data_IF_091769880181
#
_entry.id   IF_091769880181
#
_cell.length_a   1.000
_cell.length_b   1.000
_cell.length_c   1.000
_cell.angle_alpha   90.00
_cell.angle_beta   90.00
_cell.angle_gamma   90.00
#
_symmetry.space_group_name_H-M   'P 1'
#
loop_
_entity.id
_entity.type
_entity.pdbx_description
1 polymer ?
#
# COMPACT_ATOMS: atom_id res chain seq x y z
N UNK A 1 45.28 -24.07 -16.18
CA UNK A 1 45.25 -22.92 -15.58
C UNK A 1 43.63 -22.55 -15.54
N UNK A 2 42.75 -23.02 -14.88
CA UNK A 2 41.43 -22.59 -14.51
C UNK A 2 41.05 -21.21 -13.84
N UNK A 3 40.93 -20.24 -14.68
CA UNK A 3 40.24 -18.99 -14.54
C UNK A 3 38.60 -19.16 -13.93
N UNK A 4 37.99 -19.06 -12.70
CA UNK A 4 36.92 -19.26 -12.13
C UNK A 4 36.11 -18.10 -13.05
N UNK A 5 35.05 -18.67 -13.80
CA UNK A 5 34.10 -17.68 -14.22
C UNK A 5 33.30 -17.21 -13.19
N UNK A 6 33.34 -16.36 -12.47
CA UNK A 6 32.93 -15.12 -11.92
C UNK A 6 31.05 -15.32 -12.62
N UNK A 7 29.98 -16.35 -12.65
CA UNK A 7 28.62 -15.99 -12.42
C UNK A 7 28.09 -14.95 -11.37
N UNK A 8 28.64 -13.76 -12.34
CA UNK A 8 27.54 -12.55 -11.20
C UNK A 8 26.32 -13.21 -11.64
N UNK A 9 25.55 -13.66 -10.62
CA UNK A 9 23.99 -14.06 -10.56
C UNK A 9 23.16 -12.64 -10.26
N UNK A 10 22.97 -11.89 -11.65
CA UNK A 10 22.08 -10.93 -11.83
C UNK A 10 20.73 -11.00 -11.14
N UNK A 11 21.03 -11.03 -9.65
CA UNK A 11 19.27 -11.05 -8.86
C UNK A 11 18.61 -10.44 -9.41
N UNK A 12 17.51 -10.18 -10.42
CA UNK A 12 16.35 -9.34 -10.81
C UNK A 12 15.54 -8.40 -9.37
N UNK A 13 14.99 -7.52 -9.42
CA UNK A 13 14.55 -6.84 -8.63
C UNK A 13 13.49 -7.38 -8.04
N UNK A 14 12.90 -8.33 -9.16
CA UNK A 14 11.58 -8.55 -8.51
C UNK A 14 11.65 -10.79 -8.83
N UNK A 15 10.75 -11.31 -8.06
CA UNK A 15 10.55 -12.59 -8.15
C UNK A 15 9.82 -12.68 -9.33
N UNK A 16 10.56 -14.21 -10.40
CA UNK A 16 10.01 -14.32 -11.50
C UNK A 16 8.54 -14.04 -12.18
N UNK A 17 7.77 -14.75 -11.07
CA UNK A 17 6.48 -14.94 -11.24
C UNK A 17 5.91 -13.05 -11.21
N UNK A 18 6.41 -11.81 -10.44
CA UNK A 18 6.40 -10.75 -10.22
C UNK A 18 6.74 -9.91 -11.16
N UNK A 19 7.87 -10.25 -11.70
CA UNK A 19 8.50 -9.85 -13.25
C UNK A 19 7.77 -10.51 -14.33
N UNK A 20 7.10 -11.23 -14.78
CA UNK A 20 6.25 -12.33 -16.04
C UNK A 20 4.85 -11.19 -15.87
N UNK A 21 4.42 -10.64 -14.53
CA UNK A 21 3.23 -10.19 -14.47
C UNK A 21 3.36 -8.60 -15.05
N UNK A 22 4.05 -7.80 -14.56
CA UNK A 22 4.57 -6.55 -15.25
C UNK A 22 5.57 -6.52 -16.51
N UNK A 23 5.95 -7.37 -17.17
CA UNK A 23 6.32 -7.39 -18.23
C UNK A 23 4.71 -7.18 -19.18
N UNK A 24 4.04 -8.36 -18.82
CA UNK A 24 2.85 -8.60 -19.27
C UNK A 24 2.19 -7.35 -19.65
N UNK A 25 1.79 -6.84 -18.44
CA UNK A 25 1.28 -5.50 -18.30
C UNK A 25 2.01 -4.56 -18.95
N UNK A 26 3.07 -4.47 -19.56
CA UNK A 26 3.68 -3.79 -20.36
C UNK A 26 4.87 -2.42 -19.49
N UNK A 27 5.32 -3.04 -18.22
CA UNK A 27 6.66 -2.45 -17.71
C UNK A 27 7.36 -3.09 -18.18
N UNK A 28 8.43 -2.03 -18.51
CA UNK A 28 9.58 -2.30 -18.35
C UNK A 28 10.79 -1.30 -17.84
N UNK A 29 12.41 -2.39 -16.62
CA UNK A 29 13.06 -1.36 -15.76
C UNK A 29 13.29 -0.21 -16.81
N UNK A 30 13.19 0.88 -15.55
CA UNK A 30 13.89 2.19 -16.07
C UNK A 30 12.43 2.61 -16.28
N UNK A 31 11.11 2.72 -16.47
CA UNK A 31 10.03 3.29 -16.87
C UNK A 31 9.82 4.18 -15.63
N UNK A 32 9.49 5.79 -15.86
CA UNK A 32 9.35 6.82 -14.98
C UNK A 32 8.32 7.72 -15.77
N UNK A 33 6.99 7.90 -15.55
CA UNK A 33 6.41 8.98 -15.93
C UNK A 33 6.10 9.77 -14.83
N UNK A 34 7.13 10.63 -14.41
CA UNK A 34 6.64 11.92 -13.55
C UNK A 34 6.43 12.99 -13.75
N UNK A 35 5.78 13.17 -15.16
CA UNK A 35 4.88 13.90 -15.18
C UNK A 35 2.97 13.98 -14.93
N UNK A 36 3.10 12.55 -15.97
CA UNK A 36 1.81 12.06 -14.89
C UNK A 36 1.63 11.90 -13.07
N UNK A 37 3.22 11.30 -12.65
CA UNK A 37 2.41 11.54 -10.88
C UNK A 37 2.45 13.21 -10.70
N UNK A 38 3.12 13.92 -11.20
CA UNK A 38 2.83 15.52 -11.05
C UNK A 38 1.42 15.91 -11.07
N UNK A 39 1.14 15.38 -12.61
CA UNK A 39 -0.17 16.01 -12.49
C UNK A 39 -1.41 14.96 -11.12
N UNK A 40 -0.90 13.97 -11.04
CA UNK A 40 -2.10 12.86 -9.79
C UNK A 40 -1.59 13.86 -8.34
N UNK A 41 -0.37 14.27 -8.60
CA UNK A 41 0.01 15.21 -6.96
C UNK A 41 -0.85 15.89 -6.95
N UNK A 42 -0.86 17.17 -8.02
CA UNK A 42 -1.07 18.68 -8.03
C UNK A 42 -3.24 18.47 -8.21
N UNK A 43 -3.69 17.16 -8.72
CA UNK A 43 -5.02 16.74 -8.31
C UNK A 43 -5.47 16.28 -6.68
N UNK A 44 -4.60 15.68 -6.58
CA UNK A 44 -4.93 15.39 -5.08
C UNK A 44 -4.64 16.28 -3.74
N UNK A 45 -3.88 17.52 -3.96
CA UNK A 45 -3.55 18.57 -3.24
C UNK A 45 -4.80 19.59 -3.64
N UNK A 46 -5.24 19.92 -4.88
CA UNK A 46 -6.60 20.54 -5.25
C UNK A 46 -8.00 20.09 -4.53
N UNK A 47 -7.76 19.27 -4.20
CA UNK A 47 -9.11 18.52 -3.33
C UNK A 47 -9.38 18.96 -2.27
N UNK A 48 -10.52 19.18 -1.91
CA UNK A 48 -10.96 18.89 -0.32
C UNK A 48 -12.02 18.03 -0.11
N UNK A 49 -11.93 17.05 0.43
CA UNK A 49 -13.62 16.52 0.27
C UNK A 49 -14.52 17.40 1.40
N UNK A 50 -15.71 17.41 0.99
CA UNK A 50 -17.02 17.77 1.61
C UNK A 50 -16.69 18.67 3.54
N UNK A 51 -15.92 17.67 3.96
CA UNK A 51 -15.49 17.37 5.26
C UNK A 51 -14.24 18.08 5.71
N UNK A 52 -13.63 19.03 4.96
CA UNK A 52 -12.51 19.88 5.04
C UNK A 52 -11.13 18.45 4.94
N UNK A 53 -11.21 16.92 4.40
CA UNK A 53 -10.42 16.80 4.55
C UNK A 53 -9.08 16.38 3.47
N UNK A 54 -7.96 16.77 3.80
CA UNK A 54 -6.82 16.57 2.76
C UNK A 54 -5.84 15.46 2.61
N UNK A 55 -5.71 15.09 0.85
CA UNK A 55 -4.67 14.05 0.95
C UNK A 55 -3.34 14.80 1.32
N UNK A 56 -2.37 13.81 1.99
CA UNK A 56 -0.98 13.77 2.22
C UNK A 56 -0.61 13.21 0.83
N UNK A 57 0.40 13.80 -0.26
CA UNK A 57 1.25 13.83 -1.14
C UNK A 57 3.13 13.19 -0.21
N UNK A 58 2.61 11.95 -0.69
CA UNK A 58 4.32 11.14 -0.12
C UNK A 58 5.46 10.97 -1.43
N UNK A 59 6.49 11.48 -1.01
CA UNK A 59 7.54 10.64 -1.99
C UNK A 59 7.65 9.55 -2.43
N UNK A 60 7.27 8.66 -1.15
CA UNK A 60 7.13 6.98 -1.84
C UNK A 60 5.93 6.59 -2.74
N UNK A 61 5.04 7.68 -2.40
CA UNK A 61 3.73 7.27 -3.35
C UNK A 61 4.22 7.95 -5.06
N UNK A 62 4.90 8.95 -4.64
CA UNK A 62 5.01 9.13 -6.60
C UNK A 62 6.54 8.67 -7.09
N UNK A 63 6.77 8.13 -5.93
CA UNK A 63 7.99 7.23 -7.03
C UNK A 63 7.05 5.90 -7.27
N UNK A 64 5.91 5.44 -6.48
CA UNK A 64 5.41 4.11 -7.13
C UNK A 64 4.25 4.81 -8.13
N UNK A 65 3.95 5.86 -8.79
CA UNK A 65 3.03 6.50 -9.81
C UNK A 65 3.82 6.89 -10.83
N UNK A 66 5.12 6.91 -10.66
CA UNK A 66 5.88 7.29 -11.77
C UNK A 66 6.34 5.95 -12.28
N UNK A 67 6.53 5.35 -11.79
CA UNK A 67 6.79 3.77 -12.01
C UNK A 67 5.79 2.96 -12.70
N UNK A 68 4.67 2.84 -11.78
CA UNK A 68 3.46 2.16 -12.08
C UNK A 68 2.35 2.38 -12.23
N UNK A 69 2.15 3.75 -12.46
CA UNK A 69 0.87 4.33 -13.15
C UNK A 69 0.19 3.59 -14.21
N UNK A 70 -1.13 3.31 -14.20
CA UNK A 70 -1.78 2.91 -15.41
C UNK A 70 -1.65 1.54 -16.38
N UNK A 71 -0.40 1.23 -15.15
CA UNK A 71 -0.45 -0.44 -15.69
C UNK A 71 -1.62 -1.36 -15.51
N UNK A 72 -2.18 -2.22 -16.43
CA UNK A 72 -2.66 -3.21 -15.74
C UNK A 72 -2.49 -4.70 -15.45
N UNK A 73 -1.95 -3.95 -14.01
CA UNK A 73 -0.86 -5.71 -13.54
C UNK A 73 -1.83 -6.36 -13.28
N UNK A 74 -1.70 -7.70 -13.74
CA UNK A 74 -2.67 -9.02 -13.75
C UNK A 74 -1.89 -9.85 -12.85
N UNK A 75 -2.52 -10.74 -12.34
CA UNK A 75 -1.68 -12.16 -11.78
C UNK A 75 -1.80 -13.06 -12.84
N UNK A 76 -0.87 -14.06 -12.76
CA UNK A 76 -0.07 -14.75 -14.34
C UNK A 76 -0.38 -16.50 -13.61
N UNK A 77 -0.32 -16.38 -12.71
CA UNK A 77 -0.58 -17.68 -11.85
C UNK A 77 -1.74 -17.91 -10.31
N UNK A 78 -1.85 -19.16 -10.44
CA UNK A 78 -2.23 -19.76 -8.29
C UNK A 78 -1.77 -18.97 -7.83
N UNK A 79 -2.77 -18.58 -6.62
CA UNK A 79 -2.47 -17.76 -5.51
C UNK A 79 -1.62 -19.20 -4.54
N UNK A 80 -0.51 -19.01 -3.37
CA UNK A 80 0.07 -19.79 -2.18
C UNK A 80 -1.06 -19.73 -1.49
N UNK A 81 -1.91 -18.79 -1.09
CA UNK A 81 -2.29 -19.10 0.20
C UNK A 81 -3.89 -18.36 0.30
N UNK A 82 -4.19 -17.27 -1.06
CA UNK A 82 -5.59 -16.85 -1.05
C UNK A 82 -5.24 -16.45 -2.61
N UNK A 83 -6.49 -16.09 -3.21
CA UNK A 83 -6.81 -15.45 -4.52
C UNK A 83 -5.87 -14.53 -4.40
N UNK A 84 -4.87 -14.33 -5.72
CA UNK A 84 -4.31 -13.69 -6.12
C UNK A 84 -5.01 -12.00 -6.67
N UNK A 85 -4.66 -11.17 -6.37
CA UNK A 85 -5.26 -9.86 -6.70
C UNK A 85 -4.28 -9.13 -7.92
N UNK A 86 -5.02 -8.68 -8.65
CA UNK A 86 -4.51 -7.60 -9.70
C UNK A 86 -4.23 -6.18 -9.04
N UNK A 87 -3.75 -5.10 -9.69
CA UNK A 87 -3.29 -3.90 -9.19
C UNK A 87 -3.73 -3.01 -10.44
N UNK A 88 -4.08 -1.57 -9.91
CA UNK A 88 -4.17 -0.72 -10.77
C UNK A 88 -3.98 0.77 -9.67
N UNK A 89 -2.59 1.06 -10.58
CA UNK A 89 -2.10 2.50 -9.87
C UNK A 89 -2.65 3.59 -10.67
N UNK A 90 -3.72 4.22 -9.95
CA UNK A 90 -4.11 5.15 -10.37
C UNK A 90 -4.95 5.66 -8.80
N UNK A 91 -4.08 7.38 -8.37
CA UNK A 91 -4.28 7.29 -6.85
C UNK A 91 -5.75 8.49 -6.80
N UNK A 92 -6.53 8.42 -8.32
CA UNK A 92 -7.80 9.26 -8.22
C UNK A 92 -8.78 8.32 -8.11
N UNK A 93 -8.98 6.61 -7.86
CA UNK A 93 -9.60 5.88 -7.24
C UNK A 93 -10.00 6.27 -5.98
N UNK A 94 -8.93 6.92 -5.42
CA UNK A 94 -9.21 7.38 -4.35
C UNK A 94 -9.42 8.68 -3.44
N UNK A 95 -9.71 9.44 -4.65
CA UNK A 95 -10.10 11.15 -4.30
C UNK A 95 -10.85 11.47 -3.26
N UNK A 96 -12.07 10.76 -3.06
CA UNK A 96 -13.00 11.00 -2.21
C UNK A 96 -12.60 10.45 -0.71
N UNK A 97 -11.95 9.82 -0.68
CA UNK A 97 -11.30 8.94 0.61
C UNK A 97 -10.40 9.71 1.34
N UNK A 98 -10.29 10.73 1.31
CA UNK A 98 -9.14 11.50 2.56
C UNK A 98 -9.25 11.61 3.60
N UNK A 99 -10.88 11.53 3.95
CA UNK A 99 -11.01 11.32 5.70
C UNK A 99 -10.90 9.51 5.78
N UNK A 100 -11.07 8.52 4.94
CA UNK A 100 -10.27 7.28 5.76
C UNK A 100 -8.93 7.20 5.84
N UNK A 101 -8.66 7.63 4.71
CA UNK A 101 -6.87 7.74 4.77
C UNK A 101 -6.36 8.91 5.65
N UNK A 102 -7.13 9.67 5.84
CA UNK A 102 -6.80 10.49 7.51
C UNK A 102 -7.03 9.82 8.52
N UNK A 103 -7.93 9.12 8.86
CA UNK A 103 -8.44 8.02 10.08
C UNK A 103 -7.36 7.04 10.38
N UNK A 104 -6.75 6.28 8.95
CA UNK A 104 -6.02 4.77 9.34
C UNK A 104 -5.00 5.64 10.10
N UNK A 105 -4.32 6.98 8.83
CA UNK A 105 -2.64 7.90 9.42
C UNK A 105 -3.17 7.81 10.53
N UNK A 106 -3.96 8.50 11.44
CA UNK A 106 -4.69 8.70 12.89
C UNK A 106 -3.90 7.73 13.54
N UNK A 107 -4.59 6.47 13.39
CA UNK A 107 -4.32 4.92 13.96
C UNK A 107 -3.29 4.83 14.06
N UNK A 108 -2.29 4.71 12.75
CA UNK A 108 -1.38 4.04 12.81
C UNK A 108 -0.19 5.68 13.30
N UNK A 109 -0.78 6.32 13.52
CA UNK A 109 0.57 7.37 13.73
C UNK A 109 1.04 8.04 12.67
N UNK A 110 0.89 7.93 11.27
CA UNK A 110 1.71 8.46 10.13
C UNK A 110 0.64 9.16 9.53
N UNK A 111 1.05 9.47 7.96
CA UNK A 111 0.54 9.90 6.82
C UNK A 111 0.18 9.09 5.94
N UNK A 112 -0.97 9.22 5.50
CA UNK A 112 -1.28 8.13 4.60
C UNK A 112 -1.20 8.33 2.81
N UNK A 113 -0.86 7.85 1.80
CA UNK A 113 -0.77 8.73 0.50
C UNK A 113 -1.98 7.61 -0.33
N UNK A 114 -2.58 7.44 -1.00
CA UNK A 114 -2.94 6.84 -2.19
C UNK A 114 -2.42 6.48 -2.75
N UNK A 115 -2.32 4.93 -3.31
CA UNK A 115 -1.55 4.51 -4.85
C UNK A 115 -2.95 4.29 -6.04
N UNK A 116 -3.72 3.76 -5.29
CA UNK A 116 -4.83 3.34 -6.18
C UNK A 116 -5.37 2.08 -5.64
N UNK A 117 -6.17 1.11 -7.07
CA UNK A 117 -6.95 -0.18 -5.88
C UNK A 117 -5.87 -1.68 -6.42
N UNK A 118 -6.76 -2.53 -5.50
CA UNK A 118 -6.12 -3.86 -5.70
C UNK A 118 -7.89 -4.78 -5.80
N UNK A 119 -7.36 -6.39 -6.26
CA UNK A 119 -8.61 -7.34 -6.58
C UNK A 119 -9.66 -6.20 -7.09
N UNK A 120 -10.77 -7.46 -7.45
CA UNK A 120 -11.82 -7.44 -8.16
C UNK A 120 -12.74 -6.32 -7.56
N UNK A 121 -13.21 -6.15 -5.67
CA UNK A 121 -14.03 -5.35 -5.12
C UNK A 121 -13.07 -3.88 -5.37
N UNK A 122 -11.66 -3.95 -5.84
CA UNK A 122 -11.33 -2.56 -5.65
C UNK A 122 -11.16 -1.86 -4.31
N UNK A 123 -10.34 -3.02 -3.98
CA UNK A 123 -10.09 -2.16 -2.35
C UNK A 123 -9.30 -1.31 -2.45
N UNK A 124 -8.78 -0.32 -1.45
CA UNK A 124 -7.97 0.93 -1.81
C UNK A 124 -6.74 0.50 -1.28
N UNK A 125 -5.47 0.86 -2.60
CA UNK A 125 -4.28 0.72 -2.27
C UNK A 125 -3.83 2.15 -1.50
N UNK A 126 -2.82 1.99 -0.46
CA UNK A 126 -2.31 3.32 0.42
C UNK A 126 -0.81 2.73 0.54
N UNK A 127 -0.10 3.70 0.88
CA UNK A 127 1.43 4.20 1.07
C UNK A 127 1.25 4.95 2.32
N UNK A 128 2.26 4.67 3.17
CA UNK A 128 2.77 5.58 4.41
C UNK A 128 4.16 6.24 4.40
N UNK A 129 4.38 6.99 5.31
CA UNK A 129 5.66 7.47 5.60
C UNK A 129 7.33 6.88 5.49
N UNK A 130 7.04 5.62 5.81
CA UNK A 130 7.95 5.04 5.72
C UNK A 130 7.75 3.91 4.61
N UNK A 131 7.45 4.23 3.55
CA UNK A 131 7.17 3.48 2.49
C UNK A 131 6.12 1.98 2.89
N UNK A 132 5.59 2.04 3.47
CA UNK A 132 4.33 0.48 4.20
C UNK A 132 3.22 0.81 3.44
N UNK A 133 2.89 -0.10 3.07
CA UNK A 133 1.52 -0.53 1.92
C UNK A 133 0.39 -1.16 2.63
N UNK A 134 -0.93 -0.64 2.83
CA UNK A 134 -2.18 -1.20 2.90
C UNK A 134 -3.16 -1.51 1.86
N UNK A 135 -3.95 -2.59 2.29
CA UNK A 135 -5.29 -2.33 1.33
C UNK A 135 -6.58 -2.33 2.07
N UNK A 136 -7.22 -1.83 1.92
CA UNK A 136 -8.77 -1.47 2.63
C UNK A 136 -9.73 -1.28 1.57
N UNK A 137 -10.45 -2.23 2.78
CA UNK A 137 -11.62 -3.09 1.92
C UNK A 137 -13.03 -2.75 3.20
N UNK A 138 -14.37 -3.28 2.93
CA UNK A 138 -15.14 -3.56 3.68
C UNK A 138 -14.92 -4.81 4.42
N UNK A 139 -14.55 -5.27 4.37
CA UNK A 139 -13.74 -6.13 5.58
C UNK A 139 -12.64 -6.09 6.45
N UNK A 140 -11.86 -5.24 6.54
CA UNK A 140 -10.83 -4.13 7.35
C UNK A 140 -9.66 -3.36 6.57
N UNK A 141 -8.70 -2.99 7.41
CA UNK A 141 -7.28 -2.73 7.23
C UNK A 141 -6.74 -4.06 6.79
N UNK A 142 -5.33 -3.92 6.04
CA UNK A 142 -4.42 -4.84 5.94
C UNK A 142 -3.45 -4.42 5.74
N UNK A 143 -1.92 -4.57 6.38
CA UNK A 143 -0.58 -4.62 5.93
C UNK A 143 -0.34 -5.44 4.92
N UNK A 144 0.08 -4.85 3.57
CA UNK A 144 0.56 -5.97 2.87
C UNK A 144 2.15 -6.34 2.56
N UNK A 145 3.49 -4.70 3.08
CA UNK A 145 4.74 -5.05 3.20
C UNK A 145 5.32 -3.62 2.95
N UNK A 146 6.73 -3.78 3.83
CA UNK A 146 7.35 -2.88 3.94
C UNK A 146 7.56 -1.81 2.86
N UNK A 147 7.34 -1.97 1.84
CA UNK A 147 7.62 -1.28 0.51
C UNK A 147 6.39 -1.73 -0.97
N UNK A 148 6.78 -0.92 -1.85
CA UNK A 148 5.65 -1.61 -2.63
C UNK A 148 6.14 -2.86 -3.57
N UNK A 149 7.01 -2.99 -3.75
CA UNK A 149 7.78 -4.18 -4.24
C UNK A 149 7.12 -5.53 -3.51
N UNK A 150 7.26 -5.57 -2.01
CA UNK A 150 6.62 -6.74 -1.12
C UNK A 150 5.41 -6.69 -1.12
N UNK A 151 4.54 -5.50 -1.08
CA UNK A 151 3.46 -5.41 -1.19
C UNK A 151 2.71 -5.90 -2.73
N UNK A 152 3.46 -5.54 -3.99
CA UNK A 152 3.22 -6.56 -5.15
C UNK A 152 3.24 -7.57 -5.41
N UNK A 153 4.34 -8.06 -4.70
CA UNK A 153 4.85 -9.51 -4.58
C UNK A 153 3.42 -10.40 -4.08
N UNK A 154 2.98 -10.05 -2.73
CA UNK A 154 2.43 -10.51 -1.56
C UNK A 154 0.83 -10.45 -2.57
N UNK A 155 0.51 -9.36 -3.43
CA UNK A 155 -0.67 -9.39 -3.77
C UNK A 155 -0.77 -10.36 -5.23
N UNK A 156 0.53 -10.38 -6.07
CA UNK A 156 0.54 -11.14 -7.34
C UNK A 156 0.48 -12.65 -6.99
N UNK A 157 1.03 -12.76 -5.77
CA UNK A 157 1.11 -14.40 -5.77
C UNK A 157 0.38 -14.83 -4.46
N UNK A 158 -0.87 -13.99 -3.79
CA UNK A 158 -2.09 -14.57 -3.28
C UNK A 158 -1.48 -14.98 -1.77
N UNK A 159 -0.47 -14.32 -1.30
CA UNK A 159 0.28 -14.61 0.07
C UNK A 159 -1.18 -13.76 1.04
N UNK A 160 -0.90 -14.92 2.25
CA UNK A 160 -1.62 -13.84 3.08
C UNK A 160 -1.19 -12.48 3.72
N UNK A 161 -2.36 -11.73 3.90
CA UNK A 161 -1.87 -10.10 4.65
C UNK A 161 -2.21 -10.11 5.85
N UNK A 162 -1.28 -9.34 6.90
CA UNK A 162 -1.71 -9.70 7.56
C UNK A 162 -3.09 -8.41 8.33
N UNK A 163 -3.51 -8.90 9.25
CA UNK A 163 -5.28 -7.55 9.61
C UNK A 163 -4.22 -6.79 10.65
N UNK A 164 -4.91 -5.52 10.11
CA UNK A 164 -4.40 -4.55 10.99
C UNK A 164 -5.73 -4.48 12.22
N UNK A 165 -4.98 -4.37 14.01
CA UNK A 165 -5.94 -4.98 14.74
C UNK A 165 -5.39 -3.57 15.23
N UNK A 166 -6.47 -2.55 16.04
CA UNK A 166 -6.49 -1.65 16.85
C UNK A 166 -6.11 -2.01 18.41
N UNK A 167 -5.18 -1.83 19.35
CA UNK A 167 -4.75 -2.18 20.45
C UNK A 167 -6.15 -1.78 20.84
N UNK A 168 -6.70 -2.98 21.70
CA UNK A 168 -7.55 -2.80 22.94
C UNK A 168 -7.58 -1.64 23.80
N UNK A 169 -8.56 -0.54 23.75
CA UNK A 169 -8.62 0.83 24.65
C UNK A 169 -8.55 0.23 25.70
N UNK A 170 -7.52 0.91 26.46
CA UNK A 170 -6.87 0.58 27.49
C UNK A 170 -8.55 0.89 28.79
N UNK A 171 -8.31 -0.09 29.29
CA UNK A 171 -9.84 -0.33 30.15
C UNK A 171 -9.69 0.83 31.02
N UNK A 172 -10.71 1.86 31.00
CA UNK A 172 -10.74 3.12 32.45
C UNK A 172 -10.60 2.19 33.63
N UNK A 173 -9.11 3.11 33.94
CA UNK A 173 -9.00 2.28 35.22
C UNK A 173 -10.27 2.75 36.36
N UNK A 174 -10.39 1.11 36.93
CA UNK A 174 -10.76 1.07 38.58
C UNK A 174 -10.47 2.12 39.34
N UNK A 175 -11.30 2.86 39.55
CA UNK A 175 -11.35 3.80 40.30
C UNK A 175 -10.54 3.01 41.96
N UNK A 176 -9.90 3.37 42.76
CA UNK A 176 -9.63 2.60 44.29
C UNK A 176 -10.13 3.40 44.71
N UNK A 177 -11.09 2.40 45.51
CA UNK A 177 -12.16 2.29 46.75
C UNK A 177 -11.74 2.97 47.65
N UNK A 178 -12.26 3.89 47.73
CA UNK A 178 -12.30 4.91 49.14
C UNK A 178 -12.53 3.86 50.17
N UNK A 179 -11.68 3.87 51.13
CA UNK A 179 -11.54 3.68 52.60
C UNK A 179 -12.03 3.90 53.96
N UNK A 180 -12.89 3.86 54.09
CA UNK A 180 -13.66 5.03 55.19
C UNK A 180 -12.75 4.65 56.39
N UNK A 181 -12.17 5.79 57.03
CA UNK A 181 -10.82 5.46 57.85
C UNK A 181 -12.48 6.14 59.61
N UNK A 182 -12.41 5.21 60.30
CA UNK A 182 -13.40 5.69 61.65
C UNK A 182 -11.92 6.04 62.45
N UNK A 183 -12.52 6.71 63.61
CA UNK A 183 -13.77 6.35 64.34
C UNK A 183 -14.45 6.74 64.94
#
# INVERSE_FOLDING_TARGET
>A
MNRPTDRRTSTTRFPVAVDDALRTAGWQPGRWDMRQAEEWADTLRGHISPGGHRHAVLPAAVEVWAEFGNLPIAPTGPGRNIAPAGVHIDPLHALHAARTLADLGRALRTRICPLGTDGADAALLAIDTDARVYSLDHTGDWYLGRDFDTALAALLTGSRPERLTRPPDATPGTDPEATPAGP
#
